data_IF_426890096082
#
_entry.id   IF_426890096082
#
_cell.length_a   1.000
_cell.length_b   1.000
_cell.length_c   1.000
_cell.angle_alpha   90.00
_cell.angle_beta   90.00
_cell.angle_gamma   90.00
#
_symmetry.space_group_name_H-M   'P 1'
#
loop_
_entity.id
_entity.type
_entity.pdbx_description
1 polymer ?
#
# COMPACT_ATOMS: atom_id res chain seq x y z
N UNK A 1 7.52 -13.50 27.29
CA UNK A 1 8.11 -13.40 25.86
C UNK A 1 8.79 -12.38 25.55
N UNK A 2 10.20 -12.00 25.20
CA UNK A 2 9.91 -10.26 24.71
C UNK A 2 10.14 -10.40 23.10
N UNK A 3 10.28 -9.31 22.89
CA UNK A 3 9.64 -8.69 21.77
C UNK A 3 11.22 -8.56 20.37
N UNK A 4 11.08 -9.44 19.44
CA UNK A 4 11.77 -9.55 18.19
C UNK A 4 12.59 -8.29 17.68
N UNK A 5 14.17 -8.09 17.93
CA UNK A 5 14.95 -7.27 17.88
C UNK A 5 14.24 -6.22 16.90
N UNK A 6 13.92 -6.71 15.34
CA UNK A 6 13.10 -5.77 13.87
C UNK A 6 11.72 -4.72 14.83
N UNK A 7 10.99 -5.75 15.82
CA UNK A 7 9.64 -4.95 16.24
C UNK A 7 10.33 -4.08 17.01
N UNK A 8 11.60 -3.29 18.16
CA UNK A 8 11.63 -3.31 18.82
C UNK A 8 12.77 -2.10 17.90
N UNK A 9 13.00 -1.98 16.90
CA UNK A 9 13.20 -0.68 16.13
C UNK A 9 12.57 -0.04 15.97
N UNK A 10 11.52 -0.97 14.86
CA UNK A 10 10.21 -0.83 14.23
C UNK A 10 9.61 0.35 15.28
N UNK A 11 9.11 0.09 16.69
CA UNK A 11 8.66 0.61 17.75
C UNK A 11 9.91 1.79 17.94
N UNK A 12 10.75 1.91 18.01
CA UNK A 12 11.56 2.93 18.31
C UNK A 12 11.38 4.12 17.18
N UNK A 13 11.26 3.34 15.66
CA UNK A 13 10.97 4.85 15.04
C UNK A 13 9.73 5.32 15.11
N UNK A 14 8.76 4.25 15.25
CA UNK A 14 7.03 4.96 15.38
C UNK A 14 6.80 6.02 16.26
N UNK A 15 7.48 5.71 17.73
CA UNK A 15 7.80 6.61 18.57
C UNK A 15 8.28 7.59 18.84
N UNK A 16 9.55 7.93 18.00
CA UNK A 16 9.92 9.02 17.32
C UNK A 16 9.65 10.18 16.87
N UNK A 17 8.57 9.94 16.15
CA UNK A 17 7.60 10.55 14.98
C UNK A 17 7.39 11.55 16.52
N UNK A 18 6.86 13.11 15.95
CA UNK A 18 6.78 13.99 16.37
C UNK A 18 5.06 14.20 16.59
N UNK A 19 4.31 13.48 15.50
CA UNK A 19 2.87 13.90 15.18
C UNK A 19 2.07 13.19 16.06
N UNK A 20 0.84 13.83 16.95
CA UNK A 20 -0.09 13.37 17.45
C UNK A 20 -0.36 12.28 17.01
N UNK A 21 -1.45 11.88 18.09
CA UNK A 21 -2.15 10.56 17.54
C UNK A 21 -3.34 10.33 16.53
N UNK A 22 -3.32 9.45 15.65
CA UNK A 22 -4.27 9.78 14.67
C UNK A 22 -5.98 10.20 14.79
N UNK A 23 -6.32 9.60 16.72
CA UNK A 23 -7.54 9.95 17.09
C UNK A 23 -7.88 11.54 17.01
N UNK A 24 -6.25 11.83 17.40
CA UNK A 24 -6.36 13.49 17.52
C UNK A 24 -6.20 14.32 16.74
N UNK A 25 -6.07 13.71 15.43
CA UNK A 25 -5.33 14.28 14.18
C UNK A 25 -7.31 14.65 12.82
N UNK A 26 -7.15 15.60 12.57
CA UNK A 26 -8.44 16.12 11.68
C UNK A 26 -8.21 15.30 10.26
N UNK A 27 -9.22 14.36 9.78
CA UNK A 27 -9.02 13.93 8.15
C UNK A 27 -8.01 14.02 7.51
N UNK A 28 -7.86 15.42 7.21
CA UNK A 28 -6.84 16.05 6.25
C UNK A 28 -5.38 16.02 6.73
N UNK A 29 -4.82 16.52 8.05
CA UNK A 29 -4.15 16.11 8.50
C UNK A 29 -3.19 14.79 9.05
N UNK A 30 -4.34 13.80 8.56
CA UNK A 30 -3.94 12.18 8.84
C UNK A 30 -3.61 11.72 7.59
N UNK A 31 -4.41 12.39 6.41
CA UNK A 31 -3.89 12.14 5.09
C UNK A 31 -2.68 12.39 4.58
N UNK A 32 -2.34 14.12 5.04
CA UNK A 32 -1.29 14.25 4.70
C UNK A 32 0.42 14.01 5.64
N UNK A 33 -0.35 13.48 6.93
CA UNK A 33 0.89 12.66 7.16
C UNK A 33 0.91 11.50 7.13
N UNK A 34 -0.35 10.63 6.44
CA UNK A 34 0.34 9.01 5.19
C UNK A 34 1.07 9.20 4.48
N UNK A 35 0.99 10.64 3.37
CA UNK A 35 1.47 10.81 2.39
C UNK A 35 3.63 11.27 2.69
N UNK A 36 3.49 11.68 3.97
CA UNK A 36 4.52 11.88 4.23
C UNK A 36 5.70 10.45 4.72
N UNK A 37 5.33 9.77 4.95
CA UNK A 37 5.76 8.54 5.27
C UNK A 37 5.81 7.24 4.28
N UNK A 38 5.16 7.51 2.94
CA UNK A 38 5.15 6.90 1.97
C UNK A 38 6.72 6.45 1.46
N UNK A 39 6.91 4.87 1.55
CA UNK A 39 8.28 4.79 0.92
C UNK A 39 7.51 4.23 -0.61
N UNK A 40 8.31 4.81 -1.89
CA UNK A 40 8.43 4.53 -3.16
C UNK A 40 9.04 2.72 -2.95
N UNK A 41 8.16 1.59 -3.17
CA UNK A 41 8.72 0.43 -3.40
C UNK A 41 9.61 0.34 -4.92
N UNK A 42 10.78 -0.60 -4.53
CA UNK A 42 11.84 -0.95 -5.52
C UNK A 42 11.71 -2.15 -6.05
N UNK A 43 10.53 -3.26 -5.31
CA UNK A 43 9.92 -4.01 -5.22
C UNK A 43 9.63 -4.85 -6.78
N UNK A 44 10.61 -5.66 -7.45
CA UNK A 44 10.64 -5.87 -8.55
C UNK A 44 9.38 -6.47 -9.07
N UNK A 45 8.77 -6.01 -10.28
CA UNK A 45 7.29 -6.90 -10.91
C UNK A 45 7.33 -6.49 -12.48
N UNK A 46 6.60 -7.30 -13.12
CA UNK A 46 7.26 -7.61 -14.39
C UNK A 46 6.82 -6.06 -14.93
N UNK A 47 5.17 -5.62 -14.76
CA UNK A 47 4.42 -4.40 -15.43
C UNK A 47 3.79 -4.20 -13.98
N UNK A 48 3.78 -3.00 -13.93
CA UNK A 48 2.79 -1.97 -12.99
C UNK A 48 2.01 -0.88 -13.92
N UNK A 49 0.64 -0.62 -13.77
CA UNK A 49 -0.05 1.06 -14.70
C UNK A 49 -1.49 1.36 -14.07
N UNK A 50 -1.30 2.48 -14.19
CA UNK A 50 -2.67 3.04 -13.53
C UNK A 50 -3.75 2.82 -14.57
N UNK A 51 -4.68 2.62 -14.34
CA UNK A 51 -5.92 2.18 -15.11
C UNK A 51 -7.40 2.64 -14.55
N UNK A 52 -8.24 2.94 -15.69
CA UNK A 52 -9.94 3.51 -14.85
C UNK A 52 -10.43 2.19 -15.27
N UNK A 53 -11.20 1.33 -13.66
CA UNK A 53 -11.78 0.14 -13.76
C UNK A 53 -13.29 0.70 -13.56
N UNK A 54 -13.87 1.13 -14.35
CA UNK A 54 -15.46 1.80 -14.76
C UNK A 54 -15.55 2.90 -14.11
N UNK A 55 -14.62 4.18 -14.12
CA UNK A 55 -14.75 5.14 -13.29
C UNK A 55 -14.23 5.23 -11.70
N UNK A 56 -13.52 4.63 -11.45
CA UNK A 56 -12.58 4.05 -10.18
C UNK A 56 -11.60 3.87 -10.60
N UNK A 57 -10.60 5.14 -10.11
CA UNK A 57 -8.88 5.02 -10.21
C UNK A 57 -8.46 3.19 -10.09
N UNK A 58 -7.51 2.54 -10.38
CA UNK A 58 -6.63 1.64 -9.93
C UNK A 58 -5.07 1.36 -10.26
N UNK A 59 -4.53 0.79 -10.11
CA UNK A 59 -3.43 0.18 -10.51
C UNK A 59 -3.20 -1.66 -11.18
N UNK A 60 -3.08 -1.96 -11.71
CA UNK A 60 -2.86 -3.18 -11.80
C UNK A 60 -1.34 -3.34 -12.37
N UNK A 61 -0.98 -4.83 -11.52
CA UNK A 61 0.22 -5.17 -11.32
C UNK A 61 0.36 -6.72 -12.07
N UNK A 62 1.22 -6.62 -12.89
CA UNK A 62 1.08 -8.21 -13.75
C UNK A 62 2.44 -8.54 -13.14
N UNK A 63 2.67 -10.05 -12.93
CA UNK A 63 3.65 -10.74 -12.24
C UNK A 63 4.89 -11.34 -13.51
N UNK A 64 3.72 -11.42 -14.71
CA UNK A 64 4.44 -11.98 -16.06
C UNK A 64 3.76 -11.45 -17.08
N UNK A 65 4.29 -11.72 -18.13
CA UNK A 65 4.14 -11.54 -19.59
C UNK A 65 2.89 -12.64 -19.89
N UNK A 66 2.78 -13.65 -18.85
CA UNK A 66 1.31 -14.41 -19.03
C UNK A 66 0.38 -14.15 -19.30
N UNK A 67 -0.67 -14.87 -20.29
CA UNK A 67 -2.53 -14.52 -20.77
C UNK A 67 -2.95 -15.49 -19.75
N UNK A 68 -4.39 -14.81 -19.72
CA UNK A 68 -5.01 -15.07 -18.52
C UNK A 68 -4.71 -15.50 -17.22
N UNK A 69 -3.80 -14.55 -17.01
CA UNK A 69 -3.58 -14.66 -15.09
C UNK A 69 -5.10 -14.45 -14.42
N UNK A 70 -4.94 -15.39 -13.10
CA UNK A 70 -5.79 -15.24 -12.18
C UNK A 70 -5.71 -13.72 -11.82
N UNK A 71 -7.16 -13.09 -11.13
CA UNK A 71 -6.73 -11.80 -10.74
C UNK A 71 -7.18 -11.49 -8.83
N UNK A 72 -6.59 -10.98 -8.28
CA UNK A 72 -6.60 -10.09 -7.01
C UNK A 72 -7.06 -9.28 -6.91
N UNK A 73 -7.86 -8.45 -6.18
CA UNK A 73 -8.94 -7.15 -5.79
C UNK A 73 -8.29 -7.00 -4.58
N UNK A 74 -6.93 -5.67 -4.74
CA UNK A 74 -6.64 -5.58 -3.61
C UNK A 74 -7.30 -3.72 -3.28
N UNK A 75 -7.93 -3.94 -1.87
CA UNK A 75 -8.36 -2.98 -1.25
C UNK A 75 -7.90 -2.31 -0.48
N UNK A 76 -7.33 -0.99 -0.15
CA UNK A 76 -5.95 -0.75 0.47
C UNK A 76 -6.87 -0.62 2.11
N UNK A 77 -5.92 -0.54 2.76
CA UNK A 77 -6.41 -0.48 4.21
C UNK A 77 -6.02 1.31 4.65
N UNK A 78 -6.28 1.44 6.12
CA UNK A 78 -6.49 2.80 6.02
C UNK A 78 -7.93 3.94 7.16
N UNK A 79 -8.72 3.05 6.95
CA UNK A 79 -10.35 3.20 7.79
C UNK A 79 -10.54 3.87 7.40
N UNK A 80 -10.83 3.63 5.53
CA UNK A 80 -11.93 4.53 5.01
C UNK A 80 -11.92 6.24 5.06
N UNK A 81 -10.29 6.68 5.57
CA UNK A 81 -9.89 7.92 5.75
C UNK A 81 -8.59 8.32 4.97
N UNK A 82 -7.71 7.70 5.37
CA UNK A 82 -6.25 7.45 4.41
C UNK A 82 -5.62 5.93 3.79
N UNK A 83 -4.72 6.08 3.00
CA UNK A 83 -4.47 5.67 2.13
C UNK A 83 -4.45 6.10 0.65
N UNK A 84 -3.67 5.36 -0.59
CA UNK A 84 -3.30 5.52 -1.81
C UNK A 84 -2.73 4.64 -2.53
N UNK A 85 -2.95 4.70 -3.85
CA UNK A 85 -2.05 3.48 -4.64
C UNK A 85 -0.81 3.65 -4.29
N UNK A 86 0.13 4.91 -4.21
CA UNK A 86 1.52 4.42 -3.78
C UNK A 86 1.72 4.34 -2.54
N UNK A 87 0.83 4.94 -1.26
CA UNK A 87 0.68 3.70 -0.44
C UNK A 87 1.25 2.75 0.39
N UNK A 88 0.42 1.80 -0.93
CA UNK A 88 0.55 0.02 -0.77
C UNK A 88 0.70 -0.54 -2.21
N UNK A 89 1.84 0.12 -2.77
CA UNK A 89 2.33 0.00 -4.17
C UNK A 89 3.35 -1.20 -3.81
N UNK A 90 4.09 -1.00 -2.63
CA UNK A 90 5.12 -2.23 -1.88
C UNK A 90 4.70 -3.74 -1.95
N UNK A 91 3.31 -3.39 -1.18
CA UNK A 91 2.52 -4.40 -0.72
C UNK A 91 1.86 -5.17 -2.13
N UNK A 92 1.47 -4.86 -3.04
CA UNK A 92 0.67 -4.82 -4.41
C UNK A 92 1.97 -6.07 -4.88
N UNK A 93 3.00 -5.25 -5.49
CA UNK A 93 3.91 -5.74 -5.74
C UNK A 93 4.46 -6.84 -5.66
N UNK A 94 4.90 -6.78 -4.19
CA UNK A 94 5.12 -8.26 -3.75
C UNK A 94 3.78 -9.57 -3.36
N UNK A 95 2.81 -9.24 -3.02
CA UNK A 95 1.67 -10.06 -3.41
C UNK A 95 1.34 -10.94 -5.04
N UNK A 96 1.92 -9.32 -5.73
CA UNK A 96 1.88 -10.18 -7.36
C UNK A 96 2.77 -10.98 -7.44
N UNK A 97 3.93 -10.97 -7.50
CA UNK A 97 5.03 -11.65 -7.29
C UNK A 97 5.15 -12.54 -6.81
N UNK A 98 4.97 -13.02 -5.35
CA UNK A 98 4.60 -13.92 -4.72
C UNK A 98 3.27 -15.08 -5.30
N UNK A 99 2.61 -14.49 -5.29
CA UNK A 99 1.32 -15.38 -5.66
C UNK A 99 1.38 -15.94 -7.00
N UNK A 100 1.94 -15.27 -7.80
CA UNK A 100 1.89 -15.41 -9.54
C UNK A 100 0.15 -14.63 -10.38
N UNK A 101 -0.34 -13.97 -9.16
CA UNK A 101 -1.48 -13.83 -9.82
C UNK A 101 -1.01 -11.97 -10.23
N UNK A 102 -2.33 -11.64 -11.11
CA UNK A 102 -2.50 -10.10 -11.22
C UNK A 102 -2.75 -9.72 -10.18
N UNK A 103 -2.50 -8.36 -9.60
CA UNK A 103 -3.10 -7.15 -8.67
C UNK A 103 -3.76 -6.31 -9.50
N UNK A 104 -5.45 -5.79 -8.92
CA UNK A 104 -5.63 -5.10 -9.29
C UNK A 104 -6.34 -3.98 -7.70
N UNK A 105 -5.19 -3.10 -7.19
CA UNK A 105 -5.42 -1.88 -6.42
C UNK A 105 -6.42 -1.09 -6.94
N UNK A 106 -7.39 -0.75 -5.27
CA UNK A 106 -8.36 -0.04 -6.12
C UNK A 106 -8.33 1.39 -5.65
N UNK A 107 -8.29 2.62 -5.99
CA UNK A 107 -8.25 3.86 -5.32
C UNK A 107 -9.57 4.25 -5.18
N UNK A 108 -10.35 3.91 -3.90
CA UNK A 108 -11.53 3.92 -3.89
C UNK A 108 -11.86 5.53 -3.08
N UNK A 109 -13.38 5.83 -2.95
CA UNK A 109 -13.83 6.82 -2.06
C UNK A 109 -13.45 7.11 -1.19
#
# INVERSE_FOLDING_TARGET
MTLHLQTKVFLEILNSRPEPPLEQMTPVEAREMGLRYYIASDYPIFSSRDIDAGGVPARLYLPSAEKNLSLCIFIHGGGWVIGTLDGHDDVCRRLAAQSGQAVLSIDYR
#
